data_IF_453248377534
#
_entry.id   IF_453248377534
#
_cell.length_a   1.000
_cell.length_b   1.000
_cell.length_c   1.000
_cell.angle_alpha   90.00
_cell.angle_beta   90.00
_cell.angle_gamma   90.00
#
_symmetry.space_group_name_H-M   'P 1'
#
loop_
_entity.id
_entity.type
_entity.pdbx_description
1 polymer ?
#
# COMPACT_ATOMS: atom_id res chain seq x y z
N UNK A 1 21.88 0.63 -26.83
CA UNK A 1 22.33 -0.54 -26.78
C UNK A 1 21.79 -1.41 -25.09
N UNK A 2 20.85 -1.66 -24.70
CA UNK A 2 20.33 -2.15 -23.74
C UNK A 2 18.94 -2.96 -23.43
N UNK A 3 18.86 -3.35 -24.19
CA UNK A 3 17.88 -4.04 -24.82
C UNK A 3 17.77 -5.62 -24.63
N UNK A 4 18.66 -5.74 -23.36
CA UNK A 4 18.69 -7.26 -23.10
C UNK A 4 19.01 -7.54 -21.48
N UNK A 5 18.88 -6.60 -20.67
CA UNK A 5 19.15 -7.09 -19.39
C UNK A 5 17.93 -7.20 -18.06
N UNK A 6 16.80 -6.26 -18.39
CA UNK A 6 16.51 -6.45 -17.25
C UNK A 6 14.44 -6.76 -17.13
N UNK A 7 14.27 -7.61 -18.03
CA UNK A 7 12.35 -7.62 -17.99
C UNK A 7 12.68 -9.16 -17.06
N UNK A 8 13.74 -10.23 -17.07
CA UNK A 8 13.99 -11.65 -16.57
C UNK A 8 14.25 -11.89 -15.40
N UNK A 9 15.58 -10.85 -15.29
CA UNK A 9 16.09 -10.71 -14.16
C UNK A 9 15.33 -9.90 -12.59
N UNK A 10 14.40 -8.94 -13.28
CA UNK A 10 13.41 -8.32 -12.19
C UNK A 10 11.89 -9.46 -11.81
N UNK A 11 11.90 -10.37 -12.43
CA UNK A 11 11.10 -11.39 -12.17
C UNK A 11 11.56 -12.58 -11.27
N UNK A 12 13.02 -12.93 -11.41
CA UNK A 12 13.62 -14.01 -10.65
C UNK A 12 14.14 -12.86 -9.45
N UNK A 13 14.23 -11.81 -9.52
CA UNK A 13 14.12 -10.87 -7.72
C UNK A 13 12.65 -11.01 -7.18
N UNK A 14 11.64 -10.65 -7.85
CA UNK A 14 10.74 -10.66 -7.63
C UNK A 14 10.10 -12.19 -6.83
N UNK A 15 10.16 -13.05 -7.68
CA UNK A 15 10.02 -14.63 -7.20
C UNK A 15 11.16 -14.78 -6.02
N UNK A 16 11.95 -14.33 -5.47
CA UNK A 16 13.42 -15.02 -4.51
C UNK A 16 12.72 -14.12 -3.40
N UNK A 17 12.09 -12.58 -3.57
CA UNK A 17 11.55 -11.57 -2.50
C UNK A 17 9.97 -12.53 -1.98
N UNK A 18 9.18 -12.66 -2.83
CA UNK A 18 8.14 -14.27 -2.83
C UNK A 18 8.08 -15.06 -2.44
N UNK A 19 9.24 -15.79 -1.79
CA UNK A 19 9.77 -16.70 -1.23
C UNK A 19 10.21 -16.37 0.17
N UNK A 20 10.92 -15.50 -0.11
CA UNK A 20 11.49 -15.28 1.42
C UNK A 20 10.50 -14.15 2.39
N UNK A 21 9.36 -13.61 1.67
CA UNK A 21 8.25 -12.87 2.81
C UNK A 21 7.10 -13.57 2.62
N UNK A 22 6.60 -14.01 1.45
CA UNK A 22 5.94 -15.03 1.49
C UNK A 22 4.65 -13.74 0.65
N UNK A 23 3.64 -14.47 0.04
CA UNK A 23 2.45 -13.85 -0.56
C UNK A 23 1.41 -12.37 -0.05
N UNK A 24 1.51 -12.61 1.53
CA UNK A 24 0.58 -11.53 2.06
C UNK A 24 1.31 -10.65 2.59
N UNK A 25 2.77 -11.23 2.98
CA UNK A 25 3.41 -9.45 3.17
C UNK A 25 3.89 -8.71 2.77
N UNK A 26 3.88 -8.84 0.81
CA UNK A 26 4.57 -7.73 0.43
C UNK A 26 3.39 -7.04 -0.15
N UNK A 27 2.07 -7.51 -0.46
CA UNK A 27 1.25 -6.47 -0.39
C UNK A 27 0.38 -5.52 0.51
N UNK A 28 0.87 -6.34 2.09
CA UNK A 28 1.10 -4.97 3.32
C UNK A 28 1.99 -4.42 2.58
N UNK A 29 3.29 -4.60 3.10
CA UNK A 29 4.65 -3.22 2.64
C UNK A 29 3.75 -3.08 2.05
N UNK A 30 3.62 -3.11 1.05
CA UNK A 30 3.30 -2.00 -0.51
C UNK A 30 2.37 -0.65 0.00
N UNK A 31 1.09 -1.20 0.74
CA UNK A 31 0.11 -0.83 1.23
C UNK A 31 0.60 0.83 2.63
N UNK A 32 1.72 -0.43 3.27
CA UNK A 32 1.92 0.76 4.41
C UNK A 32 2.95 2.00 3.81
N UNK A 33 3.55 1.72 2.66
CA UNK A 33 4.84 2.46 2.53
C UNK A 33 4.11 3.71 1.25
N UNK A 34 2.99 2.92 0.35
CA UNK A 34 2.19 3.60 -0.31
C UNK A 34 1.13 4.67 0.17
N UNK A 35 0.71 4.39 1.71
CA UNK A 35 0.09 5.39 2.08
C UNK A 35 0.71 6.63 2.52
N UNK A 36 1.88 6.00 3.07
CA UNK A 36 2.89 7.08 3.34
C UNK A 36 3.50 7.86 2.44
N UNK A 37 3.71 7.35 1.63
CA UNK A 37 4.22 8.17 0.32
C UNK A 37 3.22 9.23 -0.68
N UNK A 38 2.05 8.62 -0.34
CA UNK A 38 0.58 9.35 -0.19
C UNK A 38 0.45 10.50 0.45
N UNK A 39 0.69 10.33 1.30
CA UNK A 39 0.58 11.71 2.37
C UNK A 39 1.92 12.41 1.97
N UNK A 40 2.92 11.68 1.73
CA UNK A 40 3.89 12.92 1.56
C UNK A 40 3.77 13.29 0.37
N UNK A 41 3.14 12.93 -0.89
CA UNK A 41 2.81 13.20 -2.36
C UNK A 41 1.71 14.62 -1.90
N UNK A 42 0.65 14.27 -1.36
CA UNK A 42 -0.33 14.88 -1.09
C UNK A 42 0.09 16.55 -0.58
N UNK A 43 0.56 16.38 0.44
CA UNK A 43 1.48 17.59 1.13
C UNK A 43 1.90 18.14 0.60
N UNK A 44 3.09 17.83 -0.52
CA UNK A 44 3.89 18.33 -1.70
C UNK A 44 3.58 18.68 -2.80
N UNK A 45 2.08 17.89 -3.26
CA UNK A 45 1.15 18.43 -4.25
C UNK A 45 0.27 19.70 -4.04
N UNK A 46 -0.22 19.80 -2.13
CA UNK A 46 -0.93 20.94 -2.19
C UNK A 46 0.02 21.89 -2.11
N UNK A 47 1.17 22.22 -1.83
CA UNK A 47 2.40 23.03 -2.18
C UNK A 47 2.49 23.61 -3.03
N UNK A 48 2.48 23.09 -4.40
CA UNK A 48 2.71 22.95 -5.97
C UNK A 48 1.41 23.10 -6.94
N UNK A 49 0.53 22.51 -6.33
CA UNK A 49 -0.92 22.43 -6.97
C UNK A 49 -1.65 23.78 -6.69
N UNK A 50 -1.54 24.96 -5.59
CA UNK A 50 -1.75 26.14 -5.41
C UNK A 50 -1.36 26.66 -6.66
N UNK A 51 -0.70 26.46 -7.26
CA UNK A 51 -0.99 27.25 -8.94
C UNK A 51 -1.51 26.76 -10.29
N UNK A 52 -2.34 25.46 -9.86
CA UNK A 52 -2.76 24.88 -11.44
C UNK A 52 -3.59 23.66 -10.49
N UNK A 53 -5.15 23.78 -10.59
CA UNK A 53 -5.45 22.16 -9.77
C UNK A 53 -6.22 21.41 -11.00
N UNK A 54 -6.56 20.41 -10.55
CA UNK A 54 -7.25 19.10 -10.97
C UNK A 54 -7.08 17.50 -10.80
N UNK A 55 -7.23 16.72 -9.73
CA UNK A 55 -7.93 15.19 -9.79
C UNK A 55 -6.83 14.69 -9.52
N UNK A 56 -7.02 13.71 -8.76
CA UNK A 56 -6.42 12.39 -8.62
C UNK A 56 -7.09 11.51 -7.71
N UNK A 57 -8.66 10.73 -7.82
CA UNK A 57 -8.80 9.88 -6.85
C UNK A 57 -9.30 8.77 -7.52
N UNK A 58 -7.93 7.65 -7.79
CA UNK A 58 -8.13 6.70 -7.87
C UNK A 58 -7.89 5.85 -6.48
N UNK A 59 -8.68 5.90 -5.94
CA UNK A 59 -9.60 4.79 -4.62
C UNK A 59 -10.18 3.84 -5.59
N UNK A 60 -8.73 2.91 -5.34
CA UNK A 60 -9.76 1.12 -5.97
C UNK A 60 -8.49 0.10 -5.82
N UNK A 61 -8.82 -0.65 -4.30
CA UNK A 61 -9.14 -1.79 -4.13
C UNK A 61 -8.55 -3.03 -3.29
N UNK A 62 -9.58 -3.25 -2.33
CA UNK A 62 -9.57 -4.64 -1.59
C UNK A 62 -9.15 -4.86 -0.49
N UNK A 63 -9.83 -5.10 0.03
CA UNK A 63 -10.42 -5.70 1.29
C UNK A 63 -9.79 -6.71 1.84
N UNK A 64 -9.26 -6.15 3.25
CA UNK A 64 -9.55 -7.57 4.43
C UNK A 64 -10.03 -6.94 5.50
N UNK A 65 -11.47 -6.91 5.56
CA UNK A 65 -12.14 -7.16 6.90
C UNK A 65 -12.24 -8.17 7.54
N UNK A 66 -11.64 -9.21 8.40
CA UNK A 66 -12.15 -10.27 9.40
C UNK A 66 -12.99 -9.38 10.37
N UNK A 67 -14.15 -9.10 10.36
CA UNK A 67 -15.18 -9.15 11.41
C UNK A 67 -14.85 -10.41 12.54
N UNK A 68 -14.21 -10.19 13.70
CA UNK A 68 -14.61 -10.42 15.06
C UNK A 68 -15.04 -9.73 15.50
N UNK A 69 -16.33 -9.51 15.42
CA UNK A 69 -17.33 -9.88 16.46
C UNK A 69 -16.68 -10.35 18.15
N UNK A 70 -16.42 -9.33 19.26
CA UNK A 70 -16.65 -9.48 20.29
C UNK A 70 -17.01 -8.61 21.16
N UNK A 71 -18.58 -8.57 20.51
CA UNK A 71 -19.40 -7.54 21.58
C UNK A 71 -20.05 -8.38 22.86
N UNK A 72 -19.65 -7.20 23.56
CA UNK A 72 -20.25 -7.18 24.85
C UNK A 72 -20.41 -8.52 26.14
N UNK A 73 -19.89 -8.44 27.14
CA UNK A 73 -20.23 -7.94 28.40
C UNK A 73 -19.63 -7.19 29.40
N UNK A 74 -20.04 -6.00 29.63
CA UNK A 74 -20.18 -5.15 30.60
C UNK A 74 -19.96 -6.10 32.34
N UNK A 75 -18.98 -5.41 32.60
CA UNK A 75 -19.00 -5.61 33.93
C UNK A 75 -18.94 -3.85 35.06
N UNK A 76 -19.69 -3.34 35.03
CA UNK A 76 -19.78 -2.18 35.72
C UNK A 76 -19.40 -2.50 36.98
N UNK A 77 -18.39 -1.92 37.56
CA UNK A 77 -18.49 -1.46 39.07
C UNK A 77 -20.02 -1.66 39.88
N UNK A 78 -19.78 -2.51 41.09
CA UNK A 78 -20.57 -2.69 42.14
C UNK A 78 -20.22 -3.09 43.33
#
# INVERSE_FOLDING_TARGET
>A
MFQGFTGWHALIILVVILLLFGAPKLPALARSLGQSMKILKNEVRSDSDQAEGTTDSADAATTDQPKATGSSTDTTKS
#
